data_IF_564913814542
#
_entry.id   IF_564913814542
#
_cell.length_a   1.000
_cell.length_b   1.000
_cell.length_c   1.000
_cell.angle_alpha   90.00
_cell.angle_beta   90.00
_cell.angle_gamma   90.00
#
_symmetry.space_group_name_H-M   'P 1'
#
loop_
_entity.id
_entity.type
_entity.pdbx_description
1 polymer ?
#
# COMPACT_ATOMS: atom_id res chain seq x y z
N UNK A 1 -14.72 -15.74 25.25
CA UNK A 1 -13.66 -15.78 24.68
C UNK A 1 -13.27 -14.38 25.13
N UNK A 2 -11.48 -14.28 24.70
CA UNK A 2 -11.04 -13.52 25.56
C UNK A 2 -11.09 -12.32 24.87
N UNK A 3 -10.98 -11.06 25.55
CA UNK A 3 -10.92 -9.59 24.77
C UNK A 3 -9.63 -9.23 24.19
N UNK A 4 -10.09 -8.50 23.33
CA UNK A 4 -8.66 -7.91 22.39
C UNK A 4 -9.27 -6.52 21.50
N UNK A 5 -7.82 -6.21 21.27
CA UNK A 5 -7.88 -4.84 20.56
C UNK A 5 -7.27 -5.39 19.39
N UNK A 6 -7.61 -4.51 17.98
CA UNK A 6 -7.81 -4.13 17.29
C UNK A 6 -7.76 -2.87 16.19
N UNK A 7 -6.48 -2.69 16.12
CA UNK A 7 -6.08 -1.24 15.89
C UNK A 7 -5.72 -0.52 14.25
N UNK A 8 -6.26 0.30 13.35
CA UNK A 8 -6.47 0.09 11.73
C UNK A 8 -6.12 2.06 12.07
N UNK A 9 -5.32 2.57 10.96
CA UNK A 9 -5.03 3.90 10.91
C UNK A 9 -6.71 4.48 10.59
N UNK A 10 -7.44 3.90 9.94
CA UNK A 10 -8.86 4.59 9.25
C UNK A 10 -9.45 4.25 9.94
N UNK A 11 -10.98 4.75 9.93
CA UNK A 11 -11.80 4.48 10.45
C UNK A 11 -12.71 3.48 9.22
N UNK A 12 -12.49 3.18 8.53
CA UNK A 12 -13.18 2.97 7.10
C UNK A 12 -13.20 1.32 7.26
N UNK A 13 -12.09 0.69 7.98
CA UNK A 13 -12.72 -1.22 7.97
C UNK A 13 -13.55 -1.01 8.86
N UNK A 14 -14.39 -1.47 8.24
CA UNK A 14 -15.44 -2.52 8.95
C UNK A 14 -15.14 -3.95 9.31
N UNK A 15 -14.12 -4.09 10.02
CA UNK A 15 -14.10 -5.40 10.56
C UNK A 15 -15.12 -5.71 11.39
N UNK A 16 -16.11 -6.72 11.21
CA UNK A 16 -16.84 -7.14 12.25
C UNK A 16 -16.60 -8.70 13.18
N UNK A 17 -16.05 -7.32 14.47
CA UNK A 17 -15.20 -8.80 15.41
C UNK A 17 -16.18 -8.84 16.70
N UNK A 18 -16.70 -9.65 17.07
CA UNK A 18 -17.71 -10.17 18.27
C UNK A 18 -17.36 -9.73 19.52
N UNK A 19 -15.60 -9.90 19.58
CA UNK A 19 -15.44 -9.61 21.56
C UNK A 19 -13.88 -8.79 20.72
N UNK A 20 -13.58 -7.93 20.09
CA UNK A 20 -12.72 -7.22 19.70
C UNK A 20 -13.06 -5.52 19.99
N UNK A 21 -12.25 -5.03 20.70
CA UNK A 21 -12.31 -3.59 20.47
C UNK A 21 -11.91 -2.74 19.29
N UNK A 22 -12.41 -2.01 18.86
CA UNK A 22 -11.44 -1.32 17.58
C UNK A 22 -10.92 0.19 17.98
N UNK A 23 -9.86 0.10 17.37
CA UNK A 23 -9.25 1.85 17.66
C UNK A 23 -8.58 2.19 17.19
N UNK A 24 -8.78 3.29 16.24
CA UNK A 24 -8.47 4.10 15.43
C UNK A 24 -7.44 4.95 15.70
N UNK A 25 -6.31 5.21 14.63
CA UNK A 25 -5.50 5.87 14.38
C UNK A 25 -4.16 5.45 14.41
N UNK A 26 -3.15 5.99 13.81
CA UNK A 26 -1.95 5.68 14.01
C UNK A 26 -1.34 6.04 15.53
N UNK A 27 -0.07 4.87 15.65
CA UNK A 27 0.64 5.18 17.10
C UNK A 27 1.80 4.89 16.41
N UNK A 28 2.76 5.95 17.44
CA UNK A 28 4.21 5.76 17.73
C UNK A 28 4.37 5.20 18.71
N UNK A 29 5.94 4.91 18.38
CA UNK A 29 6.76 3.87 19.42
C UNK A 29 6.01 4.19 20.92
N UNK A 30 6.06 5.46 21.53
CA UNK A 30 5.16 5.51 23.25
C UNK A 30 4.12 5.52 23.08
N UNK A 31 3.07 5.61 22.47
CA UNK A 31 2.13 5.68 22.40
C UNK A 31 1.53 4.31 22.19
N UNK A 32 2.22 3.44 21.50
CA UNK A 32 2.14 2.08 21.12
C UNK A 32 2.43 1.11 23.12
N UNK A 33 3.68 1.33 23.77
CA UNK A 33 4.35 1.21 24.61
C UNK A 33 2.95 1.62 25.89
N UNK A 34 2.44 2.61 25.77
CA UNK A 34 1.47 3.40 26.79
C UNK A 34 0.39 2.70 26.25
N UNK A 35 -0.46 2.14 25.78
CA UNK A 35 -1.34 1.41 25.13
C UNK A 35 -1.20 0.36 25.71
N UNK A 36 -0.29 -0.28 25.54
CA UNK A 36 -0.19 -1.72 25.98
C UNK A 36 0.23 -1.70 26.89
N UNK A 37 0.51 -0.93 28.10
CA UNK A 37 0.56 -0.59 29.55
C UNK A 37 -0.61 -0.51 30.00
N UNK A 38 -1.65 0.17 29.49
CA UNK A 38 -2.44 1.02 30.39
C UNK A 38 -3.93 -0.46 29.68
N UNK A 39 -4.04 -1.31 28.74
CA UNK A 39 -4.86 -1.95 28.64
C UNK A 39 -4.07 -3.47 28.94
N UNK A 40 -3.18 -3.50 29.59
CA UNK A 40 -2.37 -4.80 30.15
C UNK A 40 -2.09 -5.86 28.59
N UNK A 41 -1.46 -5.59 27.84
CA UNK A 41 -1.54 -6.41 26.26
C UNK A 41 -0.35 -7.45 26.82
N UNK A 42 -0.59 -8.53 26.39
CA UNK A 42 0.23 -9.72 26.84
C UNK A 42 1.21 -10.26 25.47
N UNK A 43 -0.06 -10.21 24.19
CA UNK A 43 0.40 -10.36 22.77
C UNK A 43 0.22 -9.23 21.97
N UNK A 44 1.51 -9.01 21.06
CA UNK A 44 1.15 -8.38 20.03
C UNK A 44 1.12 -9.24 18.77
N UNK A 45 -0.29 -9.09 17.79
CA UNK A 45 0.11 -9.69 16.72
C UNK A 45 0.37 -8.12 15.50
N UNK A 46 0.74 -8.76 14.22
CA UNK A 46 1.16 -7.84 13.42
C UNK A 46 0.59 -8.69 12.32
N UNK A 47 -0.51 -8.04 11.90
CA UNK A 47 -1.22 -8.34 10.97
C UNK A 47 -1.56 -7.35 9.97
N UNK A 48 -0.39 -6.63 10.05
CA UNK A 48 -0.53 -5.25 8.86
C UNK A 48 0.03 -5.71 7.36
N UNK A 49 -0.43 -4.38 6.34
CA UNK A 49 0.17 -4.57 5.30
C UNK A 49 1.55 -5.00 5.25
N UNK A 50 2.25 -5.43 4.10
CA UNK A 50 3.77 -6.08 4.08
C UNK A 50 4.75 -4.65 3.83
N UNK A 51 3.82 -3.65 3.21
CA UNK A 51 4.41 -2.41 2.77
C UNK A 51 4.36 -1.24 4.16
N UNK A 52 3.94 -1.71 5.09
CA UNK A 52 3.68 -0.91 6.43
C UNK A 52 4.78 -0.67 7.27
N UNK A 53 6.07 -0.80 6.68
CA UNK A 53 7.24 -0.98 7.00
C UNK A 53 7.50 -0.20 8.30
N UNK A 54 6.99 1.14 8.68
CA UNK A 54 7.05 1.65 9.97
C UNK A 54 6.61 1.52 11.21
N UNK A 55 5.08 0.93 10.74
CA UNK A 55 4.54 -0.10 11.91
C UNK A 55 5.28 -1.20 12.01
N UNK A 56 5.94 -1.63 11.35
CA UNK A 56 6.25 -2.66 11.78
C UNK A 56 7.95 -2.99 12.42
N UNK A 57 8.54 -1.63 12.35
CA UNK A 57 9.38 -1.22 13.27
C UNK A 57 8.94 -1.05 14.40
N UNK A 58 7.82 -0.35 14.28
CA UNK A 58 7.78 0.07 15.68
C UNK A 58 6.89 -1.26 16.77
N UNK A 59 6.07 -2.08 16.03
CA UNK A 59 5.68 -3.14 16.50
C UNK A 59 6.81 -3.73 17.13
N UNK A 60 7.73 -4.53 16.17
CA UNK A 60 8.90 -4.97 16.85
C UNK A 60 9.79 -4.05 18.22
N UNK A 61 10.17 -2.61 17.93
CA UNK A 61 10.31 -1.98 19.24
C UNK A 61 9.66 -2.09 20.57
N UNK A 62 8.18 -1.98 20.09
CA UNK A 62 7.59 -2.02 21.15
C UNK A 62 6.98 -3.31 22.23
N UNK A 63 7.10 -4.32 21.41
CA UNK A 63 7.59 -5.51 21.68
C UNK A 63 8.65 -6.31 22.75
N UNK A 64 9.97 -5.53 22.34
CA UNK A 64 11.41 -5.86 22.51
C UNK A 64 11.41 -4.79 23.86
N UNK A 65 10.91 -3.49 24.35
CA UNK A 65 10.92 -2.96 25.19
C UNK A 65 10.09 -3.10 26.76
N UNK A 66 8.89 -4.11 25.84
CA UNK A 66 8.05 -4.12 27.05
C UNK A 66 8.21 -6.01 27.50
N UNK A 67 9.07 -6.79 26.48
CA UNK A 67 9.08 -8.02 26.63
C UNK A 67 7.99 -8.61 26.40
N UNK A 68 7.17 -8.55 25.65
CA UNK A 68 5.42 -8.83 25.13
C UNK A 68 6.28 -9.75 23.83
N UNK A 69 5.55 -10.96 23.97
CA UNK A 69 5.65 -11.83 22.77
C UNK A 69 5.10 -11.35 21.48
N UNK A 70 5.66 -11.46 20.26
CA UNK A 70 4.60 -10.75 19.14
C UNK A 70 4.47 -11.81 18.40
N UNK A 71 3.44 -12.27 17.28
CA UNK A 71 3.41 -13.07 15.98
C UNK A 71 2.81 -11.62 15.08
N UNK A 72 3.77 -12.67 13.84
CA UNK A 72 3.53 -11.51 12.73
C UNK A 72 2.71 -12.27 11.62
N UNK A 73 1.83 -12.17 11.04
CA UNK A 73 1.28 -12.77 9.90
C UNK A 73 1.34 -12.08 8.66
N UNK A 74 1.96 -13.09 7.97
CA UNK A 74 2.70 -13.02 6.61
C UNK A 74 1.86 -13.59 5.59
N UNK A 75 1.69 -12.88 4.26
CA UNK A 75 0.84 -13.20 3.23
C UNK A 75 1.43 -14.17 2.26
N UNK A 76 0.82 -14.89 2.01
CA UNK A 76 1.12 -15.90 0.99
C UNK A 76 1.72 -15.13 -0.02
N UNK A 77 2.54 -15.45 -1.00
CA UNK A 77 2.65 -14.99 -2.27
C UNK A 77 3.10 -15.72 -3.54
N UNK A 78 2.49 -15.22 -4.35
CA UNK A 78 2.22 -16.70 -5.81
C UNK A 78 3.84 -16.59 -6.26
N UNK A 79 4.13 -17.54 -7.03
CA UNK A 79 5.23 -17.77 -7.64
C UNK A 79 5.72 -16.58 -8.63
N UNK A 80 6.97 -16.05 -8.45
CA UNK A 80 6.93 -15.22 -9.81
C UNK A 80 7.05 -15.91 -11.14
N UNK A 81 6.15 -14.96 -12.00
CA UNK A 81 6.08 -15.41 -13.23
C UNK A 81 6.72 -14.74 -14.36
N UNK A 82 7.21 -15.24 -15.24
CA UNK A 82 8.01 -14.29 -16.29
C UNK A 82 7.01 -13.45 -17.07
N UNK A 83 5.91 -13.37 -17.06
CA UNK A 83 5.17 -12.06 -17.52
C UNK A 83 5.08 -11.30 -17.30
N UNK A 84 5.70 -10.98 -15.80
CA UNK A 84 6.00 -9.72 -15.29
C UNK A 84 7.53 -9.34 -15.16
N UNK A 85 7.29 -8.19 -14.90
CA UNK A 85 9.01 -7.35 -14.58
C UNK A 85 8.78 -7.27 -13.40
N UNK A 86 9.58 -7.65 -12.76
CA UNK A 86 10.11 -7.58 -11.16
C UNK A 86 11.05 -6.88 -11.00
N UNK A 87 10.70 -5.67 -9.57
CA UNK A 87 11.67 -5.04 -9.66
C UNK A 87 11.59 -4.78 -7.62
N UNK A 88 12.99 -4.87 -7.00
CA UNK A 88 12.90 -5.18 -5.80
C UNK A 88 12.56 -3.76 -5.58
N UNK A 89 12.48 -2.17 -5.73
CA UNK A 89 12.36 -1.08 -5.56
C UNK A 89 12.03 -0.50 -6.36
N UNK A 90 11.72 1.27 -5.86
CA UNK A 90 11.14 1.97 -6.51
C UNK A 90 12.37 2.30 -7.68
N UNK A 91 13.49 2.53 -7.08
CA UNK A 91 14.57 2.46 -7.76
C UNK A 91 14.76 1.82 -9.09
N UNK A 92 15.07 0.68 -8.59
CA UNK A 92 14.87 -0.73 -9.63
C UNK A 92 13.78 -0.20 -11.22
N UNK A 93 12.80 -0.57 -10.36
CA UNK A 93 11.62 0.15 -11.51
C UNK A 93 11.77 1.05 -12.05
N UNK A 94 12.36 2.56 -11.87
CA UNK A 94 12.32 3.83 -12.92
C UNK A 94 13.41 3.24 -13.50
N UNK A 95 14.92 2.68 -13.36
CA UNK A 95 15.55 2.61 -13.93
C UNK A 95 15.40 1.50 -15.28
N UNK A 96 14.72 0.71 -14.49
CA UNK A 96 13.94 -0.32 -15.67
C UNK A 96 13.04 0.29 -17.11
N UNK A 97 12.24 0.99 -16.30
CA UNK A 97 11.52 2.28 -17.16
C UNK A 97 12.03 3.05 -18.02
N UNK A 98 13.27 3.34 -17.92
CA UNK A 98 14.25 4.42 -18.32
C UNK A 98 15.00 3.85 -19.76
N UNK A 99 15.22 2.33 -19.17
CA UNK A 99 16.02 1.30 -20.13
C UNK A 99 15.22 1.38 -21.14
N UNK A 100 13.94 0.38 -20.95
CA UNK A 100 12.74 0.47 -22.13
C UNK A 100 12.29 1.20 -22.61
N UNK A 101 12.54 2.75 -22.63
CA UNK A 101 12.05 3.62 -23.20
C UNK A 101 10.76 4.17 -22.78
N UNK A 102 10.21 3.65 -21.99
CA UNK A 102 8.43 3.64 -21.10
C UNK A 102 8.65 5.39 -20.73
N UNK A 103 7.69 6.13 -21.35
CA UNK A 103 7.15 7.55 -21.30
C UNK A 103 5.76 7.75 -20.81
N UNK A 104 4.57 6.52 -20.67
CA UNK A 104 3.87 6.93 -20.37
C UNK A 104 3.34 5.68 -19.32
N UNK A 105 3.45 6.04 -18.13
CA UNK A 105 2.77 5.19 -17.17
C UNK A 105 1.83 5.54 -15.95
N UNK A 106 1.22 4.02 -15.90
CA UNK A 106 -0.19 4.36 -14.94
C UNK A 106 0.35 3.38 -13.66
N UNK A 107 0.68 4.17 -13.00
CA UNK A 107 1.01 3.46 -11.10
C UNK A 107 -0.36 3.37 -10.53
N UNK A 108 -0.47 1.75 -10.46
CA UNK A 108 -1.58 1.50 -9.23
C UNK A 108 -0.67 1.45 -8.00
N UNK A 109 0.08 1.89 -7.38
CA UNK A 109 0.59 2.44 -6.44
C UNK A 109 0.29 3.30 -5.39
N UNK A 110 -0.72 3.97 -5.09
CA UNK A 110 -1.17 4.64 -4.12
C UNK A 110 -0.82 5.37 -4.32
N UNK A 111 -1.22 6.93 -3.38
CA UNK A 111 -0.41 8.26 -2.89
C UNK A 111 0.57 8.61 -2.50
N UNK A 112 1.35 7.61 -1.68
CA UNK A 112 2.20 8.03 -0.76
C UNK A 112 3.77 7.49 -1.73
N UNK A 113 3.36 6.78 -2.62
CA UNK A 113 4.86 6.34 -3.69
C UNK A 113 4.56 7.36 -4.65
N UNK A 114 3.57 8.85 -5.08
CA UNK A 114 4.25 9.91 -5.60
C UNK A 114 5.73 10.34 -5.76
N UNK A 115 6.16 10.53 -4.76
CA UNK A 115 7.21 11.27 -3.99
C UNK A 115 8.36 10.21 -4.59
N UNK A 116 8.29 8.77 -4.38
CA UNK A 116 9.18 7.94 -4.55
C UNK A 116 9.56 7.80 -6.43
N UNK A 117 8.38 8.50 -7.16
CA UNK A 117 8.70 8.18 -8.66
C UNK A 117 8.99 9.46 -9.16
N UNK A 118 8.98 10.59 -8.46
CA UNK A 118 9.43 11.97 -8.64
C UNK A 118 10.08 12.30 -9.58
N UNK A 119 11.48 11.46 -9.58
CA UNK A 119 12.37 11.60 -11.11
C UNK A 119 12.15 11.31 -11.97
N UNK A 120 10.70 10.74 -12.34
CA UNK A 120 10.45 9.40 -13.31
C UNK A 120 9.48 10.78 -13.60
N UNK A 121 8.09 11.01 -13.44
CA UNK A 121 6.88 12.11 -13.61
C UNK A 121 7.54 13.21 -13.56
N UNK A 122 8.59 13.58 -13.23
CA UNK A 122 8.92 15.20 -13.58
C UNK A 122 9.10 15.51 -15.28
N UNK A 123 10.01 13.84 -16.03
CA UNK A 123 10.47 13.69 -17.21
C UNK A 123 9.11 13.27 -18.31
N UNK A 124 8.15 12.56 -17.66
CA UNK A 124 7.62 11.61 -18.24
C UNK A 124 5.98 12.21 -18.19
N UNK A 125 4.76 11.08 -18.66
CA UNK A 125 3.62 10.97 -18.40
C UNK A 125 3.62 10.03 -17.07
N UNK A 126 2.70 10.29 -16.03
CA UNK A 126 2.41 9.32 -15.05
C UNK A 126 1.29 9.96 -14.16
N UNK A 127 0.25 8.85 -14.79
CA UNK A 127 -0.98 8.93 -13.73
C UNK A 127 -1.23 7.95 -12.52
N UNK A 128 -1.53 8.60 -10.93
CA UNK A 128 -1.40 8.13 -10.22
C UNK A 128 -2.90 7.50 -9.76
N UNK A 129 -2.97 6.16 -9.50
CA UNK A 129 -4.71 5.57 -9.18
C UNK A 129 -4.71 5.79 -7.85
N UNK A 130 -5.31 6.67 -6.93
CA UNK A 130 -5.45 6.90 -5.54
C UNK A 130 -7.04 6.84 -5.07
N UNK A 131 -7.35 6.52 -4.07
CA UNK A 131 -8.58 6.63 -2.91
C UNK A 131 -8.87 8.15 -2.63
N UNK A 132 -9.94 8.22 -3.08
CA UNK A 132 -10.78 9.51 -3.42
C UNK A 132 -10.44 10.17 -1.95
N UNK A 133 -9.92 10.91 -1.81
CA UNK A 133 -9.85 10.99 0.20
C UNK A 133 -9.02 12.50 0.17
N UNK A 134 -9.34 13.60 0.90
CA UNK A 134 -8.61 14.82 1.20
C UNK A 134 -7.43 14.54 1.85
N UNK A 135 -6.87 13.65 2.41
CA UNK A 135 -5.40 13.41 2.78
C UNK A 135 -4.35 13.29 1.70
N UNK A 136 -5.35 12.34 0.99
CA UNK A 136 -4.51 11.75 -0.54
C UNK A 136 -4.49 12.91 -1.31
N UNK A 137 -5.15 13.78 -1.54
CA UNK A 137 -4.75 15.18 -2.80
C UNK A 137 -3.84 16.15 -1.86
N UNK A 138 -4.24 16.36 -0.44
CA UNK A 138 -2.95 17.10 0.84
C UNK A 138 -1.30 16.36 0.14
N UNK A 139 -0.86 15.13 0.03
CA UNK A 139 -0.22 14.28 -0.33
C UNK A 139 0.46 15.06 -1.24
N UNK A 140 -0.50 14.89 -2.29
CA UNK A 140 -0.42 15.45 -4.24
C UNK A 140 0.02 16.18 -4.14
N UNK A 141 -0.81 17.62 -3.94
CA UNK A 141 -0.29 18.92 -3.53
C UNK A 141 1.31 18.89 -2.96
N UNK A 142 1.64 18.57 -1.87
CA UNK A 142 2.62 18.95 -1.04
C UNK A 142 4.18 18.31 -2.07
N UNK A 143 3.51 17.51 -3.14
CA UNK A 143 4.39 16.93 -3.71
C UNK A 143 4.96 18.08 -4.86
N UNK A 144 3.90 18.73 -5.13
CA UNK A 144 3.84 19.54 -6.37
C UNK A 144 3.46 18.70 -7.63
N UNK A 145 2.73 17.28 -7.79
CA UNK A 145 1.95 16.47 -8.54
C UNK A 145 0.55 16.95 -9.05
N UNK A 146 0.74 17.04 -10.41
CA UNK A 146 -0.33 17.33 -11.14
C UNK A 146 -1.66 16.88 -10.94
N UNK A 147 -2.84 17.58 -10.15
CA UNK A 147 -3.90 16.63 -9.95
C UNK A 147 -4.45 16.24 -11.29
N UNK A 148 -4.54 16.82 -12.59
CA UNK A 148 -4.96 16.01 -13.59
C UNK A 148 -4.64 14.80 -14.11
N UNK A 149 -3.35 14.54 -13.09
CA UNK A 149 -2.63 12.57 -13.57
C UNK A 149 -3.46 11.93 -12.77
N UNK A 150 -4.56 12.61 -11.56
CA UNK A 150 -4.67 11.83 -10.55
C UNK A 150 -6.08 10.92 -11.43
N UNK A 151 -5.93 9.60 -10.79
CA UNK A 151 -7.40 8.83 -11.38
C UNK A 151 -7.90 7.85 -10.10
N UNK A 152 -9.08 8.06 -9.46
CA UNK A 152 -9.71 8.02 -8.78
C UNK A 152 -10.08 6.13 -8.69
N UNK A 153 -10.19 5.37 -7.60
CA UNK A 153 -10.33 4.12 -7.46
C UNK A 153 -12.22 3.93 -8.22
N UNK A 154 -12.58 4.95 -7.89
CA UNK A 154 -14.49 4.84 -7.78
C UNK A 154 -15.18 5.16 -9.36
N UNK A 155 -14.20 5.79 -9.74
CA UNK A 155 -14.67 6.34 -11.03
C UNK A 155 -14.61 5.38 -12.21
N UNK A 156 -13.88 4.42 -12.21
CA UNK A 156 -13.84 3.26 -13.52
C UNK A 156 -12.90 2.24 -13.01
N UNK A 157 -13.79 1.18 -13.88
CA UNK A 157 -12.76 -0.39 -13.45
C UNK A 157 -10.97 -0.05 -14.31
N UNK A 158 -10.22 -1.07 -14.13
CA UNK A 158 -8.70 -1.03 -14.57
C UNK A 158 -9.26 -0.99 -16.17
N UNK A 159 -9.83 -1.75 -16.42
CA UNK A 159 -10.19 -2.20 -17.64
C UNK A 159 -10.06 -0.75 -18.64
N UNK A 160 -11.16 -0.20 -18.10
CA UNK A 160 -11.97 1.18 -18.87
C UNK A 160 -10.57 2.19 -18.79
N UNK A 161 -9.70 2.21 -17.57
CA UNK A 161 -9.05 2.87 -17.51
C UNK A 161 -7.63 3.11 -18.24
N UNK A 162 -7.04 1.68 -18.70
CA UNK A 162 -6.33 1.09 -19.75
C UNK A 162 -6.54 1.83 -21.11
N UNK A 163 -7.71 1.06 -21.19
CA UNK A 163 -8.19 1.52 -22.33
C UNK A 163 -8.60 3.06 -22.52
N UNK A 164 -8.69 3.97 -21.99
CA UNK A 164 -8.70 5.66 -22.00
C UNK A 164 -7.55 5.93 -21.77
N UNK A 165 -6.59 5.73 -20.91
CA UNK A 165 -4.95 6.18 -20.60
C UNK A 165 -4.19 6.04 -21.79
N UNK A 166 -4.30 4.73 -22.03
CA UNK A 166 -3.40 3.68 -23.60
C UNK A 166 -1.85 3.78 -22.61
N UNK A 167 -1.78 3.38 -21.66
CA UNK A 167 -0.20 3.37 -20.20
C UNK A 167 0.80 2.54 -21.39
N UNK A 168 1.59 2.88 -21.79
CA UNK A 168 3.13 1.90 -21.90
C UNK A 168 3.42 0.98 -20.71
N UNK A 169 3.71 0.87 -19.82
CA UNK A 169 3.48 0.34 -18.60
C UNK A 169 2.84 0.74 -17.38
N UNK A 170 2.45 -0.37 -16.53
CA UNK A 170 1.45 -0.28 -15.33
C UNK A 170 2.84 -0.53 -14.27
N UNK A 171 2.65 0.16 -13.22
CA UNK A 171 3.38 -0.36 -11.86
C UNK A 171 2.40 -0.93 -10.79
N UNK A 172 2.38 -1.78 -10.30
CA UNK A 172 1.54 -2.12 -9.21
C UNK A 172 2.67 -2.77 -7.94
N UNK A 173 1.99 -2.62 -6.63
CA UNK A 173 2.81 -3.57 -5.81
C UNK A 173 2.12 -4.91 -5.89
N UNK A 174 3.45 -5.80 -5.27
CA UNK A 174 3.31 -7.12 -4.95
C UNK A 174 2.24 -7.66 -3.59
N UNK A 175 1.47 -7.47 -3.51
CA UNK A 175 0.36 -7.32 -2.20
C UNK A 175 -0.28 -8.77 -1.54
N UNK A 176 0.40 -9.81 -2.41
CA UNK A 176 0.18 -11.08 -1.81
C UNK A 176 -1.54 -11.31 -2.16
N UNK A 177 -1.72 -12.68 -2.55
CA UNK A 177 -3.23 -12.95 -2.99
C UNK A 177 -4.21 -12.23 -2.00
N UNK A 178 -4.00 -12.24 -0.72
CA UNK A 178 -5.25 -11.46 0.09
C UNK A 178 -5.43 -10.14 -0.52
N UNK A 179 -3.95 -9.56 -1.29
CA UNK A 179 -4.28 -8.16 -1.66
C UNK A 179 -4.74 -7.97 -3.08
N UNK A 180 -4.98 -9.02 -3.14
CA UNK A 180 -5.87 -8.80 -4.61
C UNK A 180 -4.96 -8.44 -5.71
N UNK A 181 -3.47 -9.01 -5.69
CA UNK A 181 -2.47 -9.51 -6.69
C UNK A 181 -2.96 -9.91 -7.51
N UNK A 182 -3.11 -11.31 -7.68
CA UNK A 182 -3.21 -12.25 -8.43
C UNK A 182 -4.57 -11.54 -9.64
N UNK A 183 -5.58 -10.92 -9.35
CA UNK A 183 -6.61 -10.41 -9.57
C UNK A 183 -5.91 -9.37 -10.79
N UNK A 184 -5.96 -8.76 -9.78
CA UNK A 184 -5.13 -7.28 -10.79
C UNK A 184 -3.98 -7.13 -11.77
N UNK A 185 -3.38 -8.05 -11.51
CA UNK A 185 -2.34 -8.96 -12.48
C UNK A 185 -3.28 -9.88 -13.59
N UNK A 186 -4.33 -10.31 -13.39
CA UNK A 186 -5.37 -11.19 -14.25
C UNK A 186 -6.20 -9.86 -15.27
N UNK A 187 -6.92 -8.77 -14.48
CA UNK A 187 -7.25 -8.03 -15.32
C UNK A 187 -6.33 -7.22 -16.20
N UNK A 188 -5.27 -6.39 -15.61
CA UNK A 188 -4.79 -5.95 -16.48
C UNK A 188 -3.97 -6.62 -17.50
N UNK A 189 -3.70 -7.92 -17.57
CA UNK A 189 -3.63 -8.74 -18.94
C UNK A 189 -4.37 -8.68 -19.90
N UNK A 190 -5.76 -8.90 -19.49
CA UNK A 190 -6.69 -8.88 -20.54
C UNK A 190 -7.08 -7.66 -21.03
N UNK A 191 -6.51 -6.74 -20.52
CA UNK A 191 -6.82 -5.15 -21.04
C UNK A 191 -5.65 -4.89 -22.37
N UNK A 192 -4.77 -6.02 -22.50
CA UNK A 192 -3.70 -5.95 -23.86
C UNK A 192 -3.49 -6.74 -24.62
N UNK A 193 -5.01 -7.75 -24.92
CA UNK A 193 -4.99 -8.29 -25.88
C UNK A 193 -5.98 -8.01 -26.72
#
# INVERSE_FOLDING_TARGET
GSLYYYATRGSLQQIVCKHGIHVTGGMNLPCMIDFCRSHSIRLLVDAAHPFAMELHRTVAAASEALQLPVVRVERTYPEYTTDLIWCDDYEDAMKKLKESGITRLLALTGVQTIGKLQDYWKENTCWFRILRREESLVIARSQDFDEQNIVYYEEEGEEELISRLQPQAILTKESGDSGGFSQKVEEIGRAHV
#
